data_IF_762187526187
#
_entry.id   IF_762187526187
#
_cell.length_a   1.000
_cell.length_b   1.000
_cell.length_c   1.000
_cell.angle_alpha   90.00
_cell.angle_beta   90.00
_cell.angle_gamma   90.00
#
_symmetry.space_group_name_H-M   'P 1'
#
loop_
_entity.id
_entity.type
_entity.pdbx_description
1 polymer ?
#
# COMPACT_ATOMS: atom_id res chain seq x y z
N UNK A 1 60.86 6.40 19.55
CA UNK A 1 60.03 6.91 19.38
C UNK A 1 58.81 6.06 19.75
N UNK A 2 57.94 6.64 20.29
CA UNK A 2 56.72 6.00 21.49
C UNK A 2 55.75 4.82 20.58
N UNK A 3 55.84 3.33 21.53
CA UNK A 3 54.34 2.80 20.86
C UNK A 3 53.59 2.22 22.51
N UNK A 4 52.75 3.43 22.45
CA UNK A 4 52.37 3.17 23.52
C UNK A 4 50.89 2.05 23.46
N UNK A 5 51.54 0.80 24.94
CA UNK A 5 50.14 -0.15 25.17
C UNK A 5 49.12 0.39 25.80
N UNK A 6 47.82 0.69 25.10
CA UNK A 6 47.04 0.49 25.61
C UNK A 6 46.14 -0.60 25.81
N UNK A 7 45.47 -0.82 26.97
CA UNK A 7 45.26 -2.31 27.53
C UNK A 7 43.67 -1.82 27.25
N UNK A 8 43.10 -2.42 26.67
CA UNK A 8 41.27 -3.05 26.28
C UNK A 8 40.77 -4.04 27.92
N UNK A 9 40.28 -3.41 28.35
CA UNK A 9 39.35 -3.93 29.30
C UNK A 9 38.22 -4.54 28.63
N UNK A 10 37.77 -5.88 28.59
CA UNK A 10 36.62 -6.21 28.51
C UNK A 10 35.75 -6.33 29.43
N UNK A 11 34.36 -5.76 29.75
CA UNK A 11 33.11 -5.71 30.79
C UNK A 11 31.70 -7.13 29.62
N UNK A 12 32.13 -8.15 30.46
CA UNK A 12 31.05 -8.86 30.31
C UNK A 12 29.71 -8.50 30.67
N UNK A 13 28.82 -8.19 30.15
CA UNK A 13 27.70 -8.19 30.10
C UNK A 13 26.58 -9.46 29.75
N UNK A 14 26.18 -9.85 31.18
CA UNK A 14 24.87 -10.91 30.86
C UNK A 14 23.88 -10.68 31.33
N UNK A 15 23.29 -10.75 30.01
CA UNK A 15 21.90 -10.25 29.29
C UNK A 15 20.98 -11.58 30.01
N UNK A 16 20.07 -11.34 30.98
CA UNK A 16 19.28 -11.96 32.02
C UNK A 16 17.77 -12.18 30.82
N UNK A 17 17.91 -13.30 30.06
CA UNK A 17 16.69 -13.57 29.19
C UNK A 17 15.30 -14.24 30.40
N UNK A 18 14.32 -13.60 31.17
CA UNK A 18 13.46 -13.88 31.89
C UNK A 18 11.97 -14.03 30.75
N UNK A 19 11.91 -15.21 30.42
CA UNK A 19 10.55 -15.99 29.94
C UNK A 19 9.41 -15.89 30.42
N UNK A 20 8.66 -14.97 30.07
CA UNK A 20 7.72 -14.92 30.88
C UNK A 20 6.36 -15.41 30.11
N UNK A 21 6.03 -16.45 30.43
CA UNK A 21 5.31 -17.51 29.69
C UNK A 21 3.33 -17.37 30.04
N UNK A 22 3.01 -16.52 29.10
CA UNK A 22 1.27 -16.02 28.99
C UNK A 22 0.75 -17.21 28.36
N UNK A 23 0.24 -18.10 29.22
CA UNK A 23 -1.03 -18.65 29.16
C UNK A 23 -2.42 -18.28 28.18
N UNK A 24 -2.23 -18.15 26.84
CA UNK A 24 -3.71 -17.69 25.97
C UNK A 24 -4.31 -18.80 26.29
N UNK A 25 -5.95 -18.48 27.30
CA UNK A 25 -6.69 -19.08 27.00
C UNK A 25 -7.45 -18.71 25.98
N UNK A 26 -7.82 -19.79 24.84
CA UNK A 26 -9.62 -19.74 24.33
C UNK A 26 -10.88 -19.58 24.83
N UNK A 27 -11.21 -18.85 24.56
CA UNK A 27 -12.84 -18.35 25.21
C UNK A 27 -13.56 -18.27 23.77
N UNK A 28 -14.23 -19.09 23.87
CA UNK A 28 -15.75 -19.48 22.90
C UNK A 28 -16.70 -17.97 23.16
N UNK A 29 -16.75 -17.33 22.28
CA UNK A 29 -18.23 -16.42 22.56
C UNK A 29 -18.46 -16.24 21.01
N UNK A 30 -19.73 -17.38 20.58
CA UNK A 30 -21.06 -17.06 19.91
C UNK A 30 -21.00 -15.89 18.58
N UNK A 31 -21.32 -16.36 17.30
CA UNK A 31 -21.93 -15.73 16.80
C UNK A 31 -23.17 -14.63 17.06
N UNK A 32 -22.65 -13.49 16.68
CA UNK A 32 -23.60 -12.54 16.17
C UNK A 32 -23.54 -12.18 14.17
N UNK A 33 -24.48 -12.26 13.91
CA UNK A 33 -24.85 -12.18 12.28
C UNK A 33 -24.93 -10.48 11.96
N UNK A 34 -24.06 -9.68 11.35
CA UNK A 34 -24.27 -8.37 11.25
C UNK A 34 -24.88 -8.94 9.96
N UNK A 35 -26.44 -8.30 9.64
CA UNK A 35 -27.30 -7.75 8.56
C UNK A 35 -26.60 -6.34 8.23
N UNK A 36 -25.90 -6.39 6.60
CA UNK A 36 -26.25 -5.57 6.27
C UNK A 36 -27.05 -5.14 5.37
N UNK A 37 -27.95 -4.33 5.71
CA UNK A 37 -29.53 -3.72 5.22
C UNK A 37 -28.84 -2.72 4.04
N UNK A 38 -28.76 -2.55 2.74
CA UNK A 38 -27.98 -1.90 1.58
C UNK A 38 -29.56 -0.97 1.27
N UNK A 39 -29.23 0.30 2.13
CA UNK A 39 -30.33 1.44 1.42
C UNK A 39 -29.74 2.33 -0.09
N UNK A 40 -30.90 1.54 -1.06
CA UNK A 40 -30.92 2.14 -1.80
C UNK A 40 -32.06 3.06 -1.97
N UNK A 41 -31.43 4.17 -2.14
CA UNK A 41 -32.47 5.03 -2.31
C UNK A 41 -33.13 5.20 -3.80
N UNK A 42 -34.47 5.41 -3.50
CA UNK A 42 -35.37 5.37 -4.81
C UNK A 42 -34.99 6.33 -5.80
N UNK A 43 -34.52 6.14 -6.65
CA UNK A 43 -35.55 7.45 -7.97
C UNK A 43 -36.19 7.14 -9.55
N UNK A 44 -37.09 7.23 -9.83
CA UNK A 44 -38.11 6.77 -10.42
C UNK A 44 -39.02 7.75 -11.19
N UNK A 45 -38.63 8.50 -12.41
CA UNK A 45 -39.52 8.80 -13.65
C UNK A 45 -38.88 8.34 -14.86
N UNK A 46 -39.20 7.28 -15.39
CA UNK A 46 -40.54 7.01 -16.66
C UNK A 46 -40.41 8.30 -17.62
N UNK A 47 -40.56 7.79 -19.28
CA UNK A 47 -41.38 6.99 -20.05
C UNK A 47 -40.31 7.36 -21.05
N UNK A 48 -40.65 6.39 -22.14
CA UNK A 48 -41.11 5.50 -23.11
C UNK A 48 -41.47 6.49 -24.42
N UNK A 49 -41.16 5.57 -25.67
CA UNK A 49 -41.69 5.72 -26.93
C UNK A 49 -40.93 4.63 -27.77
N UNK A 50 -41.17 3.57 -28.25
CA UNK A 50 -42.04 3.04 -28.41
C UNK A 50 -41.61 3.11 -30.47
N UNK A 51 -41.50 1.96 -31.12
CA UNK A 51 -42.13 1.61 -32.11
C UNK A 51 -40.79 1.70 -33.37
N UNK A 52 -40.42 0.47 -34.03
CA UNK A 52 -39.87 0.48 -35.65
C UNK A 52 -41.40 0.40 -36.58
N UNK A 53 -41.18 0.97 -37.94
CA UNK A 53 -41.52 -0.11 -38.62
C UNK A 53 -40.51 -0.19 -39.86
N UNK A 54 -40.13 -1.50 -40.47
CA UNK A 54 -40.48 -2.44 -41.78
C UNK A 54 -39.18 -1.39 -42.77
N UNK A 55 -38.21 -2.18 -43.15
CA UNK A 55 -38.28 -2.27 -44.82
C UNK A 55 -38.53 -1.38 -46.26
N UNK A 56 -37.37 -1.39 -46.71
CA UNK A 56 -37.22 -0.84 -48.23
C UNK A 56 -36.54 -2.10 -48.70
N UNK A 57 -35.81 -2.64 -49.80
CA UNK A 57 -35.55 -3.29 -50.89
C UNK A 57 -34.72 -2.78 -51.53
N UNK A 58 -33.65 -2.80 -52.01
CA UNK A 58 -32.57 -2.13 -53.44
C UNK A 58 -32.12 -3.64 -54.06
N UNK A 59 -32.51 -4.18 -54.59
CA UNK A 59 -31.58 -4.70 -55.69
C UNK A 59 -30.15 -4.61 -56.62
N UNK A 60 -29.52 -5.36 -56.86
CA UNK A 60 -28.24 -5.39 -57.67
C UNK A 60 -27.79 -6.52 -57.81
N UNK A 61 -27.97 -7.46 -58.93
CA UNK A 61 -27.89 -8.52 -59.33
C UNK A 61 -26.41 -7.80 -60.57
N UNK A 62 -25.49 -8.86 -60.76
CA UNK A 62 -24.87 -9.39 -61.81
C UNK A 62 -22.93 -9.65 -61.74
N UNK A 63 -22.41 -10.47 -62.25
CA UNK A 63 -22.57 -12.04 -62.83
C UNK A 63 -21.66 -12.84 -62.65
N UNK A 64 -21.93 -14.24 -62.32
CA UNK A 64 -20.67 -15.39 -62.05
C UNK A 64 -20.00 -15.53 -63.55
N UNK A 65 -18.59 -16.17 -63.50
CA UNK A 65 -18.84 -17.00 -64.49
C UNK A 65 -18.35 -18.25 -64.08
N UNK A 66 -19.05 -19.66 -64.56
CA UNK A 66 -18.68 -20.57 -64.94
C UNK A 66 -17.23 -21.40 -64.96
N UNK A 67 -16.45 -21.87 -64.86
CA UNK A 67 -15.78 -22.81 -64.96
C UNK A 67 -15.75 -24.12 -64.19
N UNK A 68 -16.41 -25.26 -64.89
CA UNK A 68 -15.98 -26.58 -64.48
C UNK A 68 -14.67 -27.12 -65.33
N UNK A 69 -14.63 -28.40 -64.87
CA UNK A 69 -13.80 -29.64 -64.33
C UNK A 69 -12.19 -29.23 -63.72
N UNK A 70 -11.85 -30.12 -62.90
CA UNK A 70 -12.23 -31.54 -63.28
C UNK A 70 -11.41 -32.29 -61.31
N UNK A 71 -12.00 -33.49 -60.93
CA UNK A 71 -12.40 -34.31 -60.28
C UNK A 71 -10.71 -34.80 -59.51
N UNK A 72 -10.19 -34.24 -58.55
CA UNK A 72 -9.62 -34.96 -57.66
C UNK A 72 -10.53 -35.24 -56.21
N UNK A 73 -11.25 -36.28 -56.23
CA UNK A 73 -12.03 -36.37 -55.04
C UNK A 73 -10.94 -37.33 -54.23
N UNK A 74 -10.68 -36.34 -52.60
CA UNK A 74 -10.15 -37.31 -51.61
C UNK A 74 -11.49 -36.86 -50.07
N UNK A 75 -12.94 -37.05 -50.36
CA UNK A 75 -13.43 -36.58 -49.34
C UNK A 75 -13.52 -37.96 -48.22
N UNK A 76 -12.89 -38.32 -47.64
CA UNK A 76 -13.63 -38.93 -46.50
C UNK A 76 -13.14 -38.42 -45.05
N UNK A 77 -14.10 -37.87 -44.88
CA UNK A 77 -14.09 -37.59 -43.10
C UNK A 77 -15.47 -36.62 -43.10
N UNK A 78 -15.91 -38.31 -43.01
CA UNK A 78 -17.34 -38.30 -41.90
C UNK A 78 -17.09 -39.10 -40.71
N UNK A 79 -16.70 -38.16 -39.96
CA UNK A 79 -16.35 -38.51 -38.15
C UNK A 79 -17.64 -37.91 -37.86
N UNK A 80 -17.77 -38.49 -36.71
CA UNK A 80 -18.51 -38.98 -35.33
C UNK A 80 -20.12 -39.44 -35.98
N UNK A 81 -20.90 -40.42 -35.52
CA UNK A 81 -21.18 -40.13 -33.75
C UNK A 81 -20.46 -41.33 -33.30
N UNK A 82 -19.58 -41.10 -32.21
CA UNK A 82 -19.01 -42.13 -31.23
C UNK A 82 -17.69 -42.40 -31.67
N UNK A 83 -17.65 -42.38 -32.84
CA UNK A 83 -16.06 -42.89 -32.92
C UNK A 83 -15.07 -42.59 -32.81
N UNK A 84 -13.93 -43.27 -33.08
CA UNK A 84 -12.51 -42.22 -32.19
C UNK A 84 -12.32 -40.68 -32.78
N UNK A 85 -11.90 -40.01 -32.34
CA UNK A 85 -11.50 -38.32 -32.58
C UNK A 85 -12.35 -37.39 -32.76
N UNK A 86 -14.10 -38.26 -32.63
CA UNK A 86 -15.20 -37.58 -32.63
C UNK A 86 -14.93 -36.82 -31.24
N UNK A 87 -15.53 -35.33 -31.36
CA UNK A 87 -16.17 -34.50 -30.29
C UNK A 87 -16.89 -35.18 -29.04
N UNK A 88 -16.46 -35.00 -27.89
CA UNK A 88 -18.11 -35.45 -26.75
C UNK A 88 -17.48 -34.55 -25.77
N UNK A 89 -19.09 -34.50 -24.95
CA UNK A 89 -19.28 -33.71 -23.40
C UNK A 89 -18.96 -34.98 -22.66
N UNK A 90 -19.42 -36.12 -22.43
CA UNK A 90 -19.96 -37.25 -21.96
C UNK A 90 -19.28 -38.78 -22.39
N UNK A 91 -18.97 -39.97 -21.29
CA UNK A 91 -18.34 -40.70 -21.58
C UNK A 91 -19.00 -42.12 -22.85
N UNK A 92 -20.73 -41.83 -22.92
CA UNK A 92 -21.91 -42.13 -23.33
C UNK A 92 -21.69 -41.52 -25.05
N UNK A 93 -21.59 -40.47 -25.47
CA UNK A 93 -21.20 -40.05 -26.60
C UNK A 93 -20.07 -41.04 -27.41
N UNK A 94 -19.30 -41.59 -26.87
CA UNK A 94 -18.12 -42.28 -27.44
C UNK A 94 -18.63 -44.09 -27.23
N UNK A 95 -18.44 -44.32 -28.94
CA UNK A 95 -18.25 -46.49 -28.76
C UNK A 95 -17.55 -46.72 -28.34
N UNK A 96 -16.45 -45.93 -27.09
CA UNK A 96 -15.56 -46.76 -26.30
C UNK A 96 -16.15 -46.57 -25.15
N UNK A 97 -16.88 -45.57 -24.69
CA UNK A 97 -17.70 -45.56 -23.63
C UNK A 97 -16.39 -44.40 -22.70
N UNK A 98 -15.29 -43.58 -22.93
CA UNK A 98 -14.60 -42.92 -22.93
C UNK A 98 -14.24 -41.44 -23.73
N UNK A 99 -14.43 -40.82 -23.02
CA UNK A 99 -14.51 -38.87 -23.23
C UNK A 99 -13.34 -38.58 -22.42
N UNK A 100 -12.16 -37.69 -23.35
CA UNK A 100 -10.82 -37.90 -22.92
C UNK A 100 -10.42 -36.43 -23.46
N UNK A 101 -9.80 -35.14 -22.48
CA UNK A 101 -8.95 -34.23 -23.31
C UNK A 101 -8.04 -34.52 -24.22
N UNK A 102 -8.22 -33.16 -24.85
CA UNK A 102 -7.37 -33.12 -26.59
C UNK A 102 -6.76 -31.45 -26.25
N UNK A 103 -6.02 -31.20 -27.34
CA UNK A 103 -5.50 -29.49 -27.62
C UNK A 103 -6.97 -28.55 -27.72
N UNK A 104 -7.56 -29.89 -29.01
CA UNK A 104 -8.94 -29.04 -29.18
C UNK A 104 -10.52 -28.95 -28.66
N UNK A 105 -10.26 -29.10 -27.71
CA UNK A 105 -11.47 -29.71 -26.79
C UNK A 105 -11.50 -31.34 -26.67
N UNK A 106 -12.40 -31.63 -25.94
CA UNK A 106 -12.89 -33.34 -25.43
C UNK A 106 -13.18 -34.53 -26.81
N UNK A 107 -12.74 -35.45 -26.18
CA UNK A 107 -13.01 -36.28 -27.60
C UNK A 107 -12.75 -37.41 -27.34
N UNK A 108 -13.55 -38.66 -28.47
CA UNK A 108 -13.77 -39.73 -27.99
C UNK A 108 -12.24 -40.54 -28.32
N UNK A 109 -12.13 -41.35 -27.44
CA UNK A 109 -10.63 -41.95 -27.29
C UNK A 109 -11.14 -43.80 -27.76
N UNK A 110 -9.99 -44.60 -27.80
CA UNK A 110 -10.05 -46.20 -28.01
C UNK A 110 -9.14 -46.80 -27.09
N UNK A 111 -9.75 -48.09 -26.53
CA UNK A 111 -8.64 -48.46 -25.99
C UNK A 111 -7.29 -49.21 -26.61
N UNK A 112 -6.13 -48.98 -25.94
CA UNK A 112 -4.72 -49.55 -26.35
C UNK A 112 -4.54 -51.24 -25.75
N UNK A 113 -3.72 -51.46 -26.25
CA UNK A 113 -2.55 -52.53 -25.76
C UNK A 113 -1.07 -52.34 -25.21
N UNK A 114 -0.80 -51.97 -26.26
CA UNK A 114 0.85 -51.51 -26.78
C UNK A 114 1.25 -49.96 -27.47
N UNK A 115 -0.04 -50.12 -28.83
CA UNK A 115 0.48 -48.96 -29.86
C UNK A 115 -1.01 -48.13 -29.78
N UNK A 116 -1.04 -47.19 -30.34
CA UNK A 116 -1.95 -46.04 -30.51
C UNK A 116 -1.59 -44.96 -32.03
N UNK A 117 -2.60 -45.00 -32.68
CA UNK A 117 -2.56 -43.85 -34.12
C UNK A 117 -1.21 -43.15 -33.81
N UNK A 118 -0.93 -42.30 -35.28
CA UNK A 118 -0.15 -41.49 -34.68
C UNK A 118 -0.66 -40.03 -34.31
N UNK A 119 0.33 -39.78 -32.93
CA UNK A 119 -0.74 -38.57 -31.99
C UNK A 119 -1.15 -38.85 -30.99
N UNK A 120 -0.99 -40.21 -30.65
CA UNK A 120 -1.36 -40.62 -29.69
C UNK A 120 -0.66 -41.86 -28.61
N UNK A 121 -0.39 -41.92 -27.13
CA UNK A 121 0.19 -42.86 -26.01
C UNK A 121 -0.61 -43.73 -25.95
N UNK A 122 -0.41 -44.64 -25.72
CA UNK A 122 -1.24 -45.84 -24.67
C UNK A 122 -0.88 -45.47 -23.46
N UNK A 123 -1.93 -44.67 -22.58
CA UNK A 123 -1.57 -44.81 -21.04
C UNK A 123 -2.50 -45.55 -20.19
N UNK A 124 -2.47 -45.91 -19.27
CA UNK A 124 -3.14 -46.82 -18.02
C UNK A 124 -3.94 -45.95 -17.37
N UNK A 125 -5.13 -45.72 -17.15
CA UNK A 125 -5.97 -45.11 -15.95
C UNK A 125 -5.95 -46.08 -14.68
N UNK A 126 -5.47 -45.55 -14.31
CA UNK A 126 -5.13 -46.12 -12.64
C UNK A 126 -6.40 -45.87 -11.86
N UNK A 127 -7.11 -46.86 -11.03
CA UNK A 127 -8.54 -46.49 -10.09
C UNK A 127 -9.36 -47.14 -10.63
N UNK A 128 -9.07 -48.45 -11.34
CA UNK A 128 -10.45 -49.73 -11.82
C UNK A 128 -9.58 -50.88 -11.13
N UNK A 129 -10.34 -52.34 -10.83
CA UNK A 129 -9.48 -53.34 -10.41
C UNK A 129 -8.78 -54.22 -11.42
N UNK A 130 -9.18 -53.44 -13.20
CA UNK A 130 -9.05 -53.81 -14.09
C UNK A 130 -7.93 -52.83 -14.82
N UNK A 131 -6.42 -52.75 -14.62
CA UNK A 131 -6.01 -51.56 -15.70
C UNK A 131 -6.37 -51.34 -17.27
N UNK A 132 -7.01 -50.71 -17.50
CA UNK A 132 -7.37 -50.28 -19.05
C UNK A 132 -6.66 -49.27 -19.75
N UNK A 133 -6.34 -49.34 -20.62
CA UNK A 133 -4.93 -48.38 -21.36
C UNK A 133 -5.82 -47.87 -22.38
N UNK A 134 -5.70 -46.11 -22.68
CA UNK A 134 -6.39 -45.62 -23.62
C UNK A 134 -5.40 -44.86 -24.55
N UNK A 135 -6.03 -44.37 -25.80
CA UNK A 135 -5.38 -43.76 -26.40
C UNK A 135 -5.17 -42.41 -25.99
N UNK A 136 -3.99 -41.99 -25.39
CA UNK A 136 -4.53 -40.53 -25.05
C UNK A 136 -3.83 -39.76 -25.78
N UNK A 137 -4.43 -38.65 -26.90
CA UNK A 137 -3.67 -37.57 -27.43
C UNK A 137 -2.47 -37.20 -26.73
N UNK A 138 -1.19 -37.11 -27.63
CA UNK A 138 -0.19 -36.07 -26.91
C UNK A 138 -0.09 -34.54 -26.73
N UNK A 139 -0.72 -34.47 -25.65
CA UNK A 139 -0.95 -32.72 -25.25
C UNK A 139 0.15 -31.90 -25.41
N UNK A 140 0.01 -31.39 -26.38
CA UNK A 140 1.44 -30.11 -26.53
C UNK A 140 1.09 -28.72 -25.16
N UNK A 141 1.72 -29.00 -24.32
CA UNK A 141 1.96 -28.40 -22.97
C UNK A 141 2.97 -26.90 -22.75
N UNK A 142 3.22 -26.93 -24.12
CA UNK A 142 4.26 -25.63 -24.33
C UNK A 142 3.36 -24.32 -23.40
N UNK A 143 5.15 -23.99 -22.85
CA UNK A 143 4.85 -23.04 -21.75
C UNK A 143 3.91 -22.90 -20.65
N UNK A 144 3.18 -24.27 -20.31
CA UNK A 144 2.55 -24.55 -19.07
C UNK A 144 3.70 -24.68 -17.54
N UNK A 145 2.66 -24.07 -16.90
CA UNK A 145 3.70 -24.39 -15.74
C UNK A 145 3.67 -25.39 -15.14
N UNK A 146 5.24 -26.17 -14.65
CA UNK A 146 6.04 -27.22 -14.80
C UNK A 146 6.69 -26.98 -13.51
N UNK A 147 7.13 -28.23 -12.32
CA UNK A 147 7.89 -28.54 -11.33
C UNK A 147 8.80 -29.66 -11.77
N UNK A 148 8.43 -30.68 -12.82
CA UNK A 148 9.22 -31.98 -13.00
C UNK A 148 8.94 -31.85 -14.24
N UNK A 149 9.82 -32.39 -15.36
CA UNK A 149 9.74 -32.67 -16.87
C UNK A 149 8.96 -34.07 -17.07
N UNK A 150 8.11 -34.37 -16.19
CA UNK A 150 7.35 -35.40 -16.60
C UNK A 150 5.98 -34.75 -16.71
N UNK A 151 5.52 -33.48 -16.01
CA UNK A 151 4.20 -32.61 -16.73
C UNK A 151 4.70 -31.76 -17.56
N UNK A 152 5.54 -31.79 -18.34
CA UNK A 152 5.50 -31.01 -19.70
C UNK A 152 5.43 -31.82 -20.80
N UNK A 153 3.91 -32.80 -20.94
CA UNK A 153 3.54 -33.51 -21.73
C UNK A 153 4.49 -34.89 -22.47
N UNK A 154 3.62 -35.30 -23.59
CA UNK A 154 4.31 -36.37 -24.35
C UNK A 154 5.46 -36.07 -25.79
N UNK A 155 5.40 -35.09 -25.87
CA UNK A 155 6.47 -34.61 -26.85
C UNK A 155 7.50 -33.71 -26.56
N UNK A 156 8.59 -34.72 -25.76
CA UNK A 156 10.01 -34.70 -24.83
C UNK A 156 10.34 -33.51 -24.55
N UNK A 157 9.23 -32.55 -23.77
CA UNK A 157 9.35 -31.47 -23.09
C UNK A 157 9.87 -31.82 -21.74
N UNK A 158 10.84 -30.15 -21.41
CA UNK A 158 11.25 -30.07 -20.23
C UNK A 158 10.68 -29.53 -19.42
N UNK A 159 11.06 -29.07 -18.20
CA UNK A 159 10.30 -28.27 -17.25
C UNK A 159 11.42 -27.13 -17.16
N UNK A 160 11.40 -26.20 -17.84
CA UNK A 160 12.67 -24.52 -17.95
C UNK A 160 12.68 -24.23 -16.85
N UNK A 161 12.93 -23.96 -16.15
CA UNK A 161 13.52 -23.34 -14.95
C UNK A 161 14.04 -21.68 -15.23
N UNK A 162 12.94 -20.36 -14.87
CA UNK A 162 13.66 -18.95 -15.11
C UNK A 162 14.42 -18.30 -14.19
N UNK A 163 15.01 -17.25 -13.97
CA UNK A 163 15.57 -17.13 -12.81
C UNK A 163 15.10 -16.58 -11.43
N UNK A 164 13.71 -16.97 -11.39
CA UNK A 164 13.36 -16.70 -10.18
C UNK A 164 12.46 -18.29 -9.75
N UNK A 165 12.98 -18.90 -10.79
CA UNK A 165 12.63 -20.55 -9.87
C UNK A 165 11.17 -21.26 -10.72
N UNK A 166 10.23 -20.39 -11.41
CA UNK A 166 9.25 -20.80 -12.00
C UNK A 166 9.55 -21.72 -13.22
N UNK A 167 8.92 -23.06 -13.16
CA UNK A 167 9.11 -23.93 -14.09
C UNK A 167 8.21 -23.68 -15.42
N UNK A 168 8.58 -23.63 -16.40
CA UNK A 168 7.77 -23.77 -17.90
C UNK A 168 8.50 -24.94 -18.53
N UNK A 169 7.05 -25.56 -19.21
CA UNK A 169 7.49 -26.43 -20.47
C UNK A 169 7.93 -25.98 -21.74
N UNK A 170 9.09 -26.59 -22.27
CA UNK A 170 9.32 -27.10 -23.60
C UNK A 170 8.64 -27.69 -24.12
N UNK A 171 9.02 -27.76 -25.20
CA UNK A 171 8.31 -28.95 -26.00
C UNK A 171 10.11 -29.81 -27.07
N UNK A 172 10.35 -30.82 -27.16
CA UNK A 172 11.55 -30.86 -27.82
C UNK A 172 11.50 -30.62 -29.38
N UNK A 173 12.52 -29.95 -29.92
CA UNK A 173 12.79 -29.70 -31.11
C UNK A 173 13.70 -30.05 -32.27
N UNK A 174 13.81 -30.38 -33.46
CA UNK A 174 14.61 -30.57 -34.43
C UNK A 174 14.83 -30.06 -35.44
N UNK A 175 15.62 -30.50 -36.36
CA UNK A 175 15.76 -30.17 -37.94
C UNK A 175 14.19 -30.71 -38.41
N UNK A 176 13.57 -31.81 -37.67
CA UNK A 176 12.41 -32.82 -38.80
C UNK A 176 11.32 -32.25 -37.96
N UNK A 177 11.46 -31.33 -36.33
CA UNK A 177 10.24 -30.59 -35.69
C UNK A 177 10.59 -28.90 -35.50
N UNK A 178 9.82 -28.36 -35.84
CA UNK A 178 9.96 -26.93 -35.52
C UNK A 178 8.72 -26.45 -34.84
N UNK A 179 9.52 -25.66 -34.02
CA UNK A 179 9.10 -24.26 -33.13
C UNK A 179 7.62 -24.10 -33.75
N UNK A 180 6.52 -23.60 -33.03
CA UNK A 180 5.32 -22.67 -33.38
C UNK A 180 6.23 -21.72 -33.11
N UNK A 181 5.14 -20.83 -33.94
CA UNK A 181 4.83 -18.87 -34.16
C UNK A 181 5.08 -18.95 -32.39
N UNK A 182 6.42 -17.37 -32.42
CA UNK A 182 6.62 -16.89 -30.82
C UNK A 182 7.84 -18.11 -30.24
N UNK A 183 8.25 -19.11 -30.90
CA UNK A 183 9.19 -20.04 -29.82
C UNK A 183 10.48 -20.14 -31.12
N UNK A 184 11.57 -19.90 -30.33
CA UNK A 184 12.89 -20.72 -31.19
C UNK A 184 13.00 -22.00 -30.96
N UNK A 185 13.52 -22.69 -31.60
CA UNK A 185 14.65 -24.06 -31.65
C UNK A 185 15.93 -23.89 -30.44
N UNK A 186 15.64 -24.31 -29.42
CA UNK A 186 17.18 -24.04 -28.39
C UNK A 186 17.79 -24.96 -27.16
N UNK A 187 19.01 -25.05 -27.48
CA UNK A 187 19.83 -26.45 -27.23
C UNK A 187 19.61 -26.06 -25.47
N UNK A 188 19.29 -27.00 -25.23
CA UNK A 188 19.27 -26.73 -23.28
C UNK A 188 20.62 -27.52 -22.86
N UNK A 189 21.41 -26.86 -21.94
CA UNK A 189 22.62 -27.23 -21.37
C UNK A 189 22.51 -27.37 -20.19
N UNK A 190 22.89 -28.07 -19.10
CA UNK A 190 22.80 -28.17 -17.82
C UNK A 190 23.49 -27.50 -17.14
N UNK A 191 23.50 -26.67 -16.04
CA UNK A 191 24.84 -26.33 -15.14
C UNK A 191 25.72 -26.82 -14.93
N UNK A 192 25.69 -28.79 -15.13
CA UNK A 192 27.15 -29.35 -15.28
C UNK A 192 27.59 -29.75 -17.02
N UNK A 193 26.94 -29.15 -17.59
CA UNK A 193 27.53 -29.50 -19.18
C UNK A 193 27.21 -30.18 -19.62
N UNK A 194 26.52 -31.16 -19.05
CA UNK A 194 25.25 -32.19 -19.77
C UNK A 194 24.26 -31.60 -21.06
N UNK A 195 24.49 -32.01 -22.26
CA UNK A 195 23.25 -31.78 -23.34
C UNK A 195 21.61 -32.44 -23.07
N UNK A 196 21.26 -31.54 -22.89
CA UNK A 196 19.37 -31.87 -22.41
C UNK A 196 19.05 -31.76 -23.89
N UNK A 197 19.33 -31.72 -25.10
CA UNK A 197 18.69 -31.56 -26.13
C UNK A 197 18.24 -30.40 -26.78
N UNK A 198 17.37 -29.91 -27.97
CA UNK A 198 16.96 -28.98 -28.21
C UNK A 198 15.42 -28.69 -27.78
N UNK A 199 14.66 -27.42 -27.14
CA UNK A 199 13.52 -27.14 -26.76
C UNK A 199 12.91 -25.81 -27.28
N UNK A 200 11.90 -26.12 -27.66
CA UNK A 200 11.31 -24.82 -27.99
C UNK A 200 11.09 -24.11 -27.01
N UNK A 201 11.66 -22.79 -27.20
CA UNK A 201 11.73 -21.65 -26.14
C UNK A 201 10.97 -20.35 -26.61
N UNK A 202 9.83 -19.84 -25.67
CA UNK A 202 9.92 -17.79 -26.25
C UNK A 202 10.87 -17.23 -26.42
N UNK A 203 10.40 -16.70 -28.01
CA UNK A 203 11.15 -15.60 -28.62
C UNK A 203 11.54 -14.69 -27.64
N UNK A 204 10.62 -14.15 -27.21
CA UNK A 204 10.80 -12.92 -26.20
C UNK A 204 11.54 -13.21 -24.79
N UNK A 205 11.43 -14.39 -24.63
CA UNK A 205 12.37 -15.04 -23.30
C UNK A 205 10.76 -15.43 -22.00
N UNK A 206 9.77 -14.55 -22.16
CA UNK A 206 8.22 -14.90 -21.64
C UNK A 206 7.30 -15.83 -22.89
N UNK A 207 6.37 -16.41 -21.89
CA UNK A 207 5.49 -16.99 -22.95
C UNK A 207 4.32 -16.40 -23.51
N UNK A 208 4.56 -16.24 -24.64
CA UNK A 208 3.61 -16.16 -25.75
C UNK A 208 2.25 -16.15 -25.06
N UNK A 209 1.09 -15.57 -25.25
CA UNK A 209 -0.18 -15.61 -24.82
C UNK A 209 -0.84 -16.49 -25.94
N UNK A 210 -1.66 -17.71 -25.45
CA UNK A 210 -2.04 -18.85 -26.23
C UNK A 210 -3.47 -19.43 -25.99
N UNK A 211 -4.13 -20.21 -26.35
CA UNK A 211 -5.62 -20.93 -25.72
C UNK A 211 -5.32 -21.60 -24.51
N UNK A 212 -4.61 -21.95 -24.44
CA UNK A 212 -4.16 -23.00 -22.98
C UNK A 212 -3.95 -21.79 -22.33
N UNK A 213 -3.29 -20.81 -22.34
CA UNK A 213 -2.99 -19.94 -21.08
C UNK A 213 -4.45 -18.60 -20.88
N UNK A 214 -5.47 -18.48 -21.71
CA UNK A 214 -6.75 -18.34 -21.21
C UNK A 214 -6.88 -17.59 -19.70
N UNK A 215 -7.15 -16.61 -19.37
CA UNK A 215 -7.65 -16.44 -17.37
C UNK A 215 -6.04 -16.40 -17.17
N UNK A 216 -5.28 -17.18 -17.64
CA UNK A 216 -3.60 -16.92 -16.35
C UNK A 216 -2.68 -15.53 -16.34
N UNK A 217 -2.69 -15.16 -15.41
CA UNK A 217 -2.06 -13.75 -15.22
C UNK A 217 -0.29 -14.20 -15.28
N UNK A 218 0.14 -12.51 -15.49
CA UNK A 218 1.51 -12.56 -15.29
C UNK A 218 2.11 -11.11 -15.29
N UNK A 219 2.72 -10.85 -14.79
CA UNK A 219 3.47 -9.83 -14.16
C UNK A 219 3.93 -8.82 -15.46
N UNK A 220 3.42 -7.72 -15.50
CA UNK A 220 3.85 -6.37 -16.91
C UNK A 220 3.94 -5.02 -16.28
N UNK A 221 4.51 -4.67 -17.00
CA UNK A 221 5.76 -3.36 -16.45
C UNK A 221 4.80 -1.66 -17.42
N UNK A 222 4.86 -0.74 -16.76
CA UNK A 222 5.22 0.50 -17.31
C UNK A 222 5.90 1.20 -17.00
N UNK A 223 7.02 1.57 -17.75
CA UNK A 223 7.90 2.28 -18.36
C UNK A 223 8.26 3.90 -18.01
N UNK A 224 8.89 4.42 -17.82
CA UNK A 224 8.27 6.08 -18.40
C UNK A 224 9.75 6.88 -17.87
N UNK A 225 10.48 8.71 -17.72
CA UNK A 225 11.43 9.01 -17.37
C UNK A 225 11.70 9.49 -15.25
N UNK A 226 10.03 8.72 -15.36
CA UNK A 226 10.19 8.61 -13.57
C UNK A 226 10.32 7.76 -12.91
N UNK A 227 10.42 5.91 -13.62
CA UNK A 227 10.38 4.49 -13.46
C UNK A 227 10.10 3.86 -13.90
N UNK A 228 9.64 2.41 -13.05
CA UNK A 228 8.73 1.56 -14.22
C UNK A 228 7.94 0.72 -12.63
N UNK A 229 7.21 0.72 -12.96
CA UNK A 229 5.79 0.50 -12.43
C UNK A 229 5.56 -1.10 -12.71
N UNK A 230 5.59 -1.97 -11.34
CA UNK A 230 5.07 -3.39 -12.10
C UNK A 230 3.71 -3.48 -11.97
N UNK A 231 2.46 -4.10 -12.44
CA UNK A 231 1.66 -4.45 -12.39
C UNK A 231 1.14 -6.45 -12.84
N UNK A 232 0.33 -6.34 -13.38
CA UNK A 232 -0.50 -7.68 -13.97
C UNK A 232 -1.44 -7.67 -14.81
N UNK A 233 -1.14 -8.48 -16.01
CA UNK A 233 -1.62 -8.48 -17.45
C UNK A 233 -2.67 -9.84 -17.13
N UNK A 234 -3.48 -10.14 -18.18
CA UNK A 234 -4.14 -11.51 -18.23
C UNK A 234 -4.28 -11.53 -19.52
N UNK A 235 -4.03 -12.88 -20.15
CA UNK A 235 -3.77 -13.51 -21.57
C UNK A 235 -5.56 -13.79 -21.88
N UNK A 236 -5.58 -13.03 -22.86
CA UNK A 236 -6.80 -12.78 -23.51
C UNK A 236 -6.91 -13.68 -25.03
N UNK A 237 -8.23 -13.52 -25.63
CA UNK A 237 -8.09 -14.17 -27.00
C UNK A 237 -7.73 -12.71 -28.17
N UNK A 238 -6.69 -11.77 -27.15
CA UNK A 238 -5.93 -10.75 -27.97
C UNK A 238 -4.96 -10.83 -27.81
N UNK A 239 -4.66 -11.77 -27.04
CA UNK A 239 -3.35 -11.49 -26.50
C UNK A 239 -2.83 -11.41 -24.66
N UNK A 240 -1.95 -10.96 -24.32
CA UNK A 240 -1.73 -10.55 -23.12
C UNK A 240 -2.05 -8.99 -22.96
N UNK A 241 -3.02 -8.94 -22.15
CA UNK A 241 -3.69 -7.63 -21.95
C UNK A 241 -4.14 -7.03 -21.26
N UNK A 242 -4.82 -5.49 -20.57
CA UNK A 242 -5.08 -4.93 -19.86
C UNK A 242 -3.41 -5.18 -19.07
N UNK A 243 -2.88 -4.45 -19.02
CA UNK A 243 -1.62 -4.40 -17.77
C UNK A 243 -2.31 -3.35 -16.79
N UNK A 244 -2.32 -3.74 -15.72
CA UNK A 244 -3.00 -2.80 -14.54
C UNK A 244 -1.99 -2.17 -13.70
N UNK A 245 -0.51 -2.30 -14.25
CA UNK A 245 0.86 -1.34 -13.29
C UNK A 245 0.53 -0.02 -13.67
N UNK A 246 1.11 0.83 -12.35
CA UNK A 246 0.09 2.15 -12.37
C UNK A 246 1.56 2.98 -13.32
N UNK A 247 0.82 4.43 -14.13
CA UNK A 247 1.65 4.97 -15.02
C UNK A 247 3.13 5.43 -14.00
N UNK A 248 4.36 4.93 -13.59
CA UNK A 248 5.14 6.33 -12.55
C UNK A 248 4.88 7.64 -12.79
N UNK A 249 4.73 8.38 -12.26
CA UNK A 249 4.53 9.90 -11.98
C UNK A 249 6.01 10.32 -11.21
N UNK A 250 6.18 11.81 -11.09
CA UNK A 250 6.59 12.38 -9.95
C UNK A 250 6.41 12.05 -8.67
N UNK A 251 6.92 11.88 -7.48
CA UNK A 251 6.99 11.65 -6.28
C UNK A 251 5.65 13.02 -5.54
N UNK A 252 4.48 12.38 -4.97
CA UNK A 252 3.82 12.75 -3.90
C UNK A 252 4.30 12.80 -2.59
N UNK A 253 4.08 13.75 -1.62
CA UNK A 253 4.11 13.13 -0.13
C UNK A 253 2.89 12.29 -0.01
N UNK A 254 2.49 11.40 0.18
CA UNK A 254 1.61 10.51 0.09
C UNK A 254 1.36 9.45 0.64
N UNK A 255 2.82 9.28 1.32
CA UNK A 255 3.34 7.87 1.70
C UNK A 255 3.32 6.44 0.70
N UNK A 256 2.99 6.78 -0.31
CA UNK A 256 3.45 6.19 -1.63
C UNK A 256 4.66 6.43 -2.56
N UNK A 257 4.88 5.25 -3.36
CA UNK A 257 5.95 5.28 -4.33
C UNK A 257 5.26 5.44 -5.61
N UNK A 258 5.66 6.61 -5.91
CA UNK A 258 4.49 6.98 -7.27
C UNK A 258 5.24 7.21 -8.79
N UNK A 259 6.72 7.05 -8.21
CA UNK A 259 7.89 6.32 -9.10
C UNK A 259 8.08 5.16 -9.09
N UNK A 260 8.01 4.54 -8.42
CA UNK A 260 8.35 3.27 -8.36
C UNK A 260 9.60 2.80 -8.65
N UNK A 261 10.28 3.60 -7.64
CA UNK A 261 11.99 3.36 -7.69
C UNK A 261 12.39 2.13 -6.31
N UNK A 262 11.59 2.27 -5.59
CA UNK A 262 11.45 1.25 -4.61
C UNK A 262 12.02 2.53 -2.84
N UNK A 263 11.54 3.52 -3.23
CA UNK A 263 11.33 4.19 -1.99
C UNK A 263 10.58 5.05 -2.30
N UNK A 264 9.76 5.51 -1.01
CA UNK A 264 8.83 6.10 -0.57
C UNK A 264 9.29 7.93 -0.14
N UNK A 265 8.43 8.51 -0.66
CA UNK A 265 8.33 10.58 -0.79
C UNK A 265 9.83 10.95 -0.96
N UNK A 266 10.77 9.91 -1.62
CA UNK A 266 12.28 10.54 -1.55
C UNK A 266 12.34 11.56 -1.98
N UNK A 267 11.35 12.15 -2.55
CA UNK A 267 11.78 13.83 -3.64
C UNK A 267 11.44 15.06 -2.07
N UNK A 268 11.17 14.32 -0.96
CA UNK A 268 10.62 15.15 0.44
C UNK A 268 11.67 15.12 1.23
N UNK A 269 12.98 15.48 1.14
CA UNK A 269 14.41 15.58 2.09
C UNK A 269 14.12 15.50 3.58
N UNK A 270 13.22 16.65 3.79
CA UNK A 270 13.07 16.98 5.19
C UNK A 270 12.20 16.27 5.50
N UNK A 271 11.21 15.52 5.14
CA UNK A 271 9.71 14.44 5.76
C UNK A 271 10.49 13.89 7.22
N UNK A 272 9.69 14.25 8.15
CA UNK A 272 10.36 13.38 9.12
C UNK A 272 11.73 14.13 10.18
N UNK A 273 12.32 15.40 9.37
CA UNK A 273 13.01 16.27 10.21
C UNK A 273 12.52 16.99 11.57
N UNK A 274 12.92 17.53 12.31
CA UNK A 274 12.83 18.88 13.00
C UNK A 274 12.68 20.05 12.15
N UNK A 275 11.61 20.54 12.27
CA UNK A 275 11.21 21.93 11.60
C UNK A 275 12.03 23.30 12.29
N UNK A 276 12.02 22.91 13.73
CA UNK A 276 12.61 23.72 14.44
C UNK A 276 14.24 24.04 14.19
N UNK A 277 14.36 25.23 14.93
CA UNK A 277 16.21 25.74 15.11
C UNK A 277 16.80 25.12 16.30
N UNK A 278 17.76 24.76 16.12
CA UNK A 278 18.45 24.52 17.24
C UNK A 278 18.67 25.17 18.47
N UNK A 279 18.53 25.85 18.09
CA UNK A 279 18.58 27.67 19.14
C UNK A 279 16.98 28.16 19.65
N UNK A 280 15.65 27.03 19.68
CA UNK A 280 14.78 27.67 20.43
C UNK A 280 15.01 28.10 21.93
N UNK A 281 14.77 29.57 22.34
CA UNK A 281 14.47 30.03 24.01
C UNK A 281 12.84 29.75 24.20
N UNK A 282 11.87 28.82 23.33
CA UNK A 282 10.55 28.94 23.87
C UNK A 282 10.19 27.61 24.35
N UNK A 283 11.14 26.91 24.78
CA UNK A 283 11.07 25.63 25.38
C UNK A 283 9.70 24.74 24.97
N UNK A 284 9.62 24.93 23.24
CA UNK A 284 8.26 23.96 23.36
C UNK A 284 9.04 22.76 22.39
N UNK A 285 8.14 21.55 21.58
CA UNK A 285 8.11 20.30 21.27
C UNK A 285 8.68 20.66 19.89
N UNK A 286 10.10 20.56 19.34
CA UNK A 286 10.61 20.63 18.40
C UNK A 286 9.18 19.96 17.05
N UNK A 287 8.78 21.07 16.47
CA UNK A 287 7.72 20.62 15.21
C UNK A 287 8.94 19.28 14.19
N UNK A 288 7.70 18.93 13.78
CA UNK A 288 8.24 17.91 12.49
C UNK A 288 7.66 18.05 11.30
N UNK A 289 8.28 18.22 10.44
CA UNK A 289 8.16 18.23 8.70
C UNK A 289 7.01 17.12 8.25
N UNK A 290 5.87 17.22 8.34
CA UNK A 290 4.91 16.59 7.27
C UNK A 290 4.24 16.61 5.86
N UNK A 291 3.86 15.59 5.42
CA UNK A 291 3.43 16.23 4.27
C UNK A 291 2.07 16.91 4.34
N UNK A 292 1.81 17.92 3.14
CA UNK A 292 0.79 19.06 3.22
C UNK A 292 -0.21 18.16 2.75
N UNK A 293 -1.69 18.62 3.35
CA UNK A 293 -2.55 18.11 2.81
C UNK A 293 -2.92 17.68 1.24
N UNK A 294 -2.49 18.23 0.27
CA UNK A 294 -2.19 18.27 -1.12
C UNK A 294 -0.96 17.09 -1.75
N UNK A 295 -0.59 16.44 -0.09
CA UNK A 295 1.16 15.97 -0.78
C UNK A 295 1.83 16.39 -2.00
N UNK A 296 1.41 17.80 -1.78
CA UNK A 296 2.64 18.55 -3.06
C UNK A 296 3.84 18.95 -2.32
N UNK A 297 4.35 18.72 -0.95
CA UNK A 297 5.30 19.44 -0.10
C UNK A 297 5.46 18.98 1.14
N UNK A 298 6.07 19.47 1.67
CA UNK A 298 6.13 18.81 3.64
C UNK A 298 6.42 20.61 4.17
N UNK A 299 5.36 20.70 4.95
CA UNK A 299 5.06 21.76 5.97
C UNK A 299 5.23 21.31 7.33
N UNK A 300 5.99 22.46 8.16
CA UNK A 300 6.39 22.60 9.38
C UNK A 300 4.91 21.70 10.46
N UNK A 301 4.80 21.28 11.11
CA UNK A 301 3.69 20.79 11.91
C UNK A 301 4.42 21.74 13.60
N UNK A 302 3.67 22.78 13.40
CA UNK A 302 3.75 23.78 14.63
C UNK A 302 2.98 22.52 15.97
N UNK A 303 3.64 22.45 17.42
CA UNK A 303 2.73 22.33 18.41
C UNK A 303 1.29 22.55 18.19
N UNK A 304 0.40 21.60 18.69
CA UNK A 304 -1.15 21.88 19.17
C UNK A 304 -1.15 23.01 20.10
N UNK A 305 -1.29 24.07 20.06
CA UNK A 305 -1.32 25.23 20.95
C UNK A 305 -2.25 24.80 22.39
N UNK A 306 -1.82 24.72 22.96
CA UNK A 306 -2.34 24.19 24.26
C UNK A 306 -3.29 25.96 24.67
N UNK A 307 -3.83 25.94 25.77
CA UNK A 307 -4.38 27.45 26.35
C UNK A 307 -2.89 27.86 27.36
N UNK A 308 -2.75 28.90 27.22
CA UNK A 308 -1.84 29.59 27.96
C UNK A 308 -1.84 29.34 29.51
N UNK A 309 -0.90 29.13 30.33
CA UNK A 309 -1.74 28.97 31.39
C UNK A 309 0.04 29.71 31.94
N UNK A 310 -0.50 30.69 33.26
CA UNK A 310 0.69 31.65 34.14
C UNK A 310 1.32 30.90 34.66
N UNK A 311 2.18 29.91 33.99
CA UNK A 311 3.68 30.04 34.60
C UNK A 311 5.09 30.07 34.19
N UNK A 312 5.19 30.80 33.20
CA UNK A 312 6.76 31.44 32.93
C UNK A 312 7.09 30.72 31.86
N UNK A 313 6.62 30.34 30.89
CA UNK A 313 6.63 29.25 30.28
C UNK A 313 5.70 29.31 28.84
N UNK A 314 5.79 29.32 27.64
CA UNK A 314 5.23 29.29 26.76
C UNK A 314 4.54 28.34 26.12
N UNK A 315 3.24 28.11 26.83
CA UNK A 315 2.56 26.94 26.91
C UNK A 315 1.82 26.49 25.44
N UNK A 316 1.57 27.38 24.42
CA UNK A 316 0.90 27.27 23.61
C UNK A 316 1.97 27.95 22.27
N UNK A 317 3.13 28.05 22.41
CA UNK A 317 3.95 27.96 21.10
C UNK A 317 3.56 29.07 20.20
N UNK A 318 3.55 30.44 20.74
CA UNK A 318 3.31 31.57 20.03
C UNK A 318 4.24 32.70 19.83
N UNK A 319 5.34 32.13 20.29
CA UNK A 319 6.58 33.11 20.74
C UNK A 319 6.29 34.31 21.92
N UNK A 320 5.41 34.24 22.67
CA UNK A 320 4.87 34.98 23.97
C UNK A 320 4.63 34.30 24.93
N UNK A 321 5.53 34.43 26.26
CA UNK A 321 4.68 33.74 27.21
C UNK A 321 3.96 34.59 28.25
N UNK A 322 3.03 33.71 28.84
CA UNK A 322 1.90 34.45 29.68
C UNK A 322 1.02 35.15 28.74
N UNK A 323 0.98 35.02 28.02
CA UNK A 323 -0.33 36.20 27.13
C UNK A 323 -1.66 36.07 27.67
N UNK A 324 -2.00 37.49 27.29
CA UNK A 324 -3.31 37.56 27.92
C UNK A 324 -3.77 37.36 29.19
N UNK A 325 -2.51 36.67 30.17
CA UNK A 325 -2.44 37.67 31.42
C UNK A 325 -2.54 39.21 32.22
N UNK A 326 -2.56 39.47 33.14
CA UNK A 326 -2.37 40.91 33.46
C UNK A 326 -0.73 40.84 33.48
N UNK A 327 -0.25 42.61 33.13
CA UNK A 327 1.27 42.80 33.24
C UNK A 327 0.95 44.32 33.30
N UNK A 328 1.33 44.44 34.99
CA UNK A 328 0.44 45.42 35.79
C UNK A 328 1.71 47.08 35.63
N UNK A 329 3.02 46.21 35.26
CA UNK A 329 4.36 47.13 35.48
C UNK A 329 4.78 47.53 33.72
N UNK A 330 4.37 46.99 32.77
CA UNK A 330 4.94 46.33 31.48
C UNK A 330 6.54 46.11 31.22
N UNK A 331 6.85 45.38 32.52
CA UNK A 331 8.14 44.84 32.02
C UNK A 331 8.09 43.45 30.99
N UNK A 332 6.87 42.67 30.87
CA UNK A 332 7.21 41.75 30.15
C UNK A 332 6.81 40.04 31.00
N UNK A 333 7.06 40.84 32.07
CA UNK A 333 6.20 39.39 33.05
C UNK A 333 4.48 39.47 33.30
N UNK A 334 4.56 38.23 33.26
CA UNK A 334 3.04 38.29 34.32
C UNK A 334 2.89 38.24 35.23
N UNK A 335 1.83 38.88 35.75
CA UNK A 335 1.53 39.27 37.41
C UNK A 335 1.89 38.50 38.26
N UNK A 336 1.25 36.64 37.23
CA UNK A 336 1.26 35.53 38.78
C UNK A 336 2.74 34.70 38.22
N UNK A 337 3.34 35.18 37.84
CA UNK A 337 4.86 34.71 37.73
C UNK A 337 5.84 35.74 38.35
N UNK A 338 5.54 36.99 38.33
CA UNK A 338 6.18 38.59 38.58
C UNK A 338 6.26 38.54 40.23
N UNK A 339 7.46 38.36 41.02
CA UNK A 339 6.94 38.86 42.67
C UNK A 339 6.81 40.25 43.25
N UNK A 340 6.98 41.22 42.07
CA UNK A 340 6.74 42.61 42.45
C UNK A 340 6.21 43.21 41.42
N UNK A 341 4.40 43.14 41.42
CA UNK A 341 3.81 43.31 40.51
C UNK A 341 3.68 44.55 39.92
N UNK A 342 4.46 45.78 40.41
CA UNK A 342 3.87 47.30 39.96
C UNK A 342 5.62 48.14 39.87
N UNK A 343 6.41 47.08 40.48
CA UNK A 343 7.78 47.37 40.27
C UNK A 343 8.22 49.14 41.28
N UNK A 344 7.56 48.68 42.17
CA UNK A 344 8.17 50.19 43.42
C UNK A 344 9.30 49.48 44.15
N UNK A 345 9.80 48.21 43.88
CA UNK A 345 11.18 47.44 44.78
C UNK A 345 10.52 46.36 45.91
N UNK A 346 8.99 46.59 46.75
CA UNK A 346 8.89 45.68 47.69
C UNK A 346 7.84 44.79 47.03
N UNK A 347 8.60 43.36 47.23
CA UNK A 347 7.85 42.16 46.74
C UNK A 347 6.18 41.90 47.17
N UNK A 348 4.97 41.39 46.35
CA UNK A 348 4.10 41.63 46.52
C UNK A 348 3.56 41.31 47.85
N UNK A 349 4.53 39.95 48.22
CA UNK A 349 4.57 38.83 49.50
C UNK A 349 4.75 39.79 50.78
N UNK A 350 5.29 41.01 50.69
CA UNK A 350 5.12 42.48 51.80
C UNK A 350 5.04 43.28 51.49
N UNK A 351 4.38 43.81 50.18
CA UNK A 351 3.35 44.61 49.96
C UNK A 351 1.96 44.77 50.31
N UNK A 352 1.19 45.76 50.84
CA UNK A 352 -0.03 45.81 51.46
C UNK A 352 -1.32 46.40 50.10
N UNK A 353 -0.34 46.87 49.23
CA UNK A 353 -1.43 46.91 47.76
C UNK A 353 -0.72 46.63 46.67
N UNK A 354 -0.21 45.48 46.05
CA UNK A 354 0.68 45.22 45.04
C UNK A 354 0.72 45.84 43.50
N UNK A 355 -0.27 46.53 43.10
CA UNK A 355 -0.35 47.04 42.48
C UNK A 355 -0.50 48.03 42.56
N UNK A 356 0.04 49.19 43.31
CA UNK A 356 0.17 50.58 43.33
C UNK A 356 1.70 50.75 43.84
N UNK A 357 2.43 51.42 42.63
CA UNK A 357 3.91 51.75 43.05
C UNK A 357 4.03 52.44 43.78
N UNK A 358 2.91 53.81 44.70
CA UNK A 358 3.29 54.13 45.51
C UNK A 358 3.12 53.69 47.14
N UNK A 359 2.47 52.47 47.38
CA UNK A 359 2.21 52.02 48.06
C UNK A 359 3.34 50.89 49.02
N UNK A 360 4.16 51.04 50.05
CA UNK A 360 4.98 49.51 49.75
C UNK A 360 5.60 50.23 51.19
N UNK A 361 6.37 48.85 51.97
CA UNK A 361 7.15 49.25 53.06
C UNK A 361 7.92 50.24 53.10
N UNK A 362 7.43 50.85 54.12
CA UNK A 362 8.62 52.74 54.66
C UNK A 362 8.12 53.72 53.08
N UNK A 363 7.02 53.09 52.24
CA UNK A 363 7.00 54.88 51.46
C UNK A 363 6.29 55.96 52.50
N UNK A 364 6.34 57.01 51.89
CA UNK A 364 6.33 58.25 52.90
C UNK A 364 4.46 58.60 52.72
N UNK A 365 3.84 58.49 53.57
CA UNK A 365 2.62 58.66 53.97
C UNK A 365 2.23 60.28 53.22
N UNK A 366 0.71 59.85 52.75
CA UNK A 366 0.40 61.30 51.90
C UNK A 366 -1.30 61.03 52.85
N UNK A 367 -1.85 62.37 53.31
CA UNK A 367 -3.08 61.96 54.15
C UNK A 367 -4.20 61.87 52.85
N UNK A 368 -4.32 60.66 52.75
CA UNK A 368 -5.49 60.35 51.98
C UNK A 368 -6.55 58.92 52.36
N UNK A 369 -5.73 58.90 53.68
CA UNK A 369 -6.90 57.60 54.35
C UNK A 369 -6.29 56.36 53.74
N UNK A 370 -5.26 56.04 52.91
CA UNK A 370 -4.55 54.84 52.61
C UNK A 370 -3.14 54.73 53.64
N UNK A 371 -2.42 53.72 53.67
CA UNK A 371 -1.80 53.39 54.67
C UNK A 371 -0.28 52.84 53.22
N UNK A 372 0.24 53.65 53.37
CA UNK A 372 1.34 54.10 52.02
C UNK A 372 2.08 53.04 52.29
N UNK A 373 2.73 53.19 53.50
CA UNK A 373 3.89 52.48 54.41
C UNK A 373 3.57 51.52 54.37
N UNK A 374 2.50 50.77 54.70
CA UNK A 374 2.12 49.35 55.59
C UNK A 374 2.43 48.90 56.32
N UNK A 375 2.62 50.02 57.73
CA UNK A 375 2.78 49.67 58.74
C UNK A 375 1.84 49.28 59.86
N UNK A 376 0.90 49.25 59.36
CA UNK A 376 -0.93 49.40 59.98
C UNK A 376 -1.33 50.20 60.33
N UNK A 377 -0.95 51.73 60.19
CA UNK A 377 -1.62 52.74 60.58
C UNK A 377 -1.25 54.19 59.24
N UNK A 378 -2.39 54.51 58.89
CA UNK A 378 -2.87 55.25 57.91
C UNK A 378 -2.70 56.31 58.16
N UNK A 379 -1.63 57.37 57.24
CA UNK A 379 -1.63 58.87 57.52
C UNK A 379 -0.63 59.18 59.04
N UNK A 380 0.52 58.12 59.10
CA UNK A 380 1.02 57.95 60.39
C UNK A 380 2.06 59.59 60.13
N UNK A 381 2.64 59.98 61.15
CA UNK A 381 2.85 61.34 60.74
C UNK A 381 2.37 62.68 60.53
N UNK A 382 1.14 62.32 60.35
CA UNK A 382 0.52 63.59 60.30
C UNK A 382 -0.28 64.01 61.85
N UNK A 383 -1.09 64.82 62.14
CA UNK A 383 -1.15 65.45 63.77
C UNK A 383 -2.48 64.83 63.22
N UNK A 384 -3.00 64.41 64.92
CA UNK A 384 -3.94 64.04 65.41
C UNK A 384 -4.57 64.53 66.60
N UNK A 385 -4.93 65.48 66.44
CA UNK A 385 -5.48 66.64 67.47
C UNK A 385 -6.72 66.22 68.55
N UNK A 386 -7.41 65.38 68.60
CA UNK A 386 -8.26 64.57 69.44
C UNK A 386 -7.99 63.61 70.07
N UNK A 387 -7.10 62.68 69.54
CA UNK A 387 -6.64 60.94 70.06
C UNK A 387 -7.24 60.54 69.43
N UNK A 388 -8.15 60.34 68.66
CA UNK A 388 -9.14 58.70 68.14
C UNK A 388 -8.44 58.00 67.14
N UNK A 389 -7.10 58.58 66.84
CA UNK A 389 -6.36 57.54 65.82
C UNK A 389 -7.13 57.85 64.31
N UNK A 390 -7.48 59.10 63.97
CA UNK A 390 -7.82 59.32 62.52
C UNK A 390 -7.13 60.77 62.47
N UNK A 391 -6.20 60.88 61.64
CA UNK A 391 -5.49 62.36 61.20
C UNK A 391 -6.13 63.34 60.71
N UNK A 392 -6.01 64.58 61.88
CA UNK A 392 -6.34 65.92 61.56
C UNK A 392 -6.96 65.98 59.89
N UNK A 393 -6.09 65.41 59.26
CA UNK A 393 -6.56 65.92 57.37
C UNK A 393 -6.97 65.35 56.85
N UNK A 394 -7.83 64.18 57.56
CA UNK A 394 -9.08 62.91 57.13
C UNK A 394 -10.09 63.23 58.29
N UNK A 395 -9.57 63.77 59.43
CA UNK A 395 -11.13 64.53 60.46
C UNK A 395 -11.62 65.28 60.23
N UNK A 396 -12.76 65.18 60.03
CA UNK A 396 -13.61 66.18 59.88
C UNK A 396 -13.95 67.09 60.90
N UNK A 397 -13.79 66.83 62.42
CA UNK A 397 -14.36 66.75 63.72
C UNK A 397 -12.56 66.94 64.85
N UNK A 398 -12.12 67.94 64.37
CA UNK A 398 -10.82 68.46 64.91
C UNK A 398 -10.79 69.34 65.54
N UNK A 399 -12.02 69.06 66.57
CA UNK A 399 -12.21 70.18 67.96
C UNK A 399 -12.20 70.07 69.24
#
# INVERSE_FOLDING_TARGET
MNSIRRRYGWKQWSVYCTAVLVLLSCSDTSEEGINLELDAAQDSTNTADESSPSETIISGDVPTPDTKQEEDTVEEKEPCPGGFECPCNEPNECDSGYCVPSNDGDMCTKTCIDECPGGYVCKALVGSSDVTYLCMPKLDLLCAPCTEDKECGDLGGLCLKDSKGAGRCGRSCSEESSCPFGYACDSIVSDDGEDWGSQCVPESGQCPCSELLFGITRDCTNENEFGTCVGEEMCTADGWDNCNAAEPVAELCDGMDNNCDGVIDESFLKLGENCDSEEDEDFCANGVWSCSDDGSSVICGDDNPASEQCDGIDNNCNLTVDEGFPDHDDDGQANCVDDDDDNDGDPDATDCEPENAQVYNGAAEICDGTDQNCDGIADDGFPDSDNDGIADCMDPDSD
#
